data_IF_208181276942
#
_entry.id   IF_208181276942
#
_cell.length_a   1.000
_cell.length_b   1.000
_cell.length_c   1.000
_cell.angle_alpha   90.00
_cell.angle_beta   90.00
_cell.angle_gamma   90.00
#
_symmetry.space_group_name_H-M   'P 1'
#
loop_
_entity.id
_entity.type
_entity.pdbx_description
1 polymer ?
#
# COMPACT_ATOMS: atom_id res chain seq x y z
N UNK A 1 52.71 -11.75 -4.95
CA UNK A 1 51.45 -11.53 -4.18
C UNK A 1 51.04 -9.78 -4.17
N UNK A 2 50.48 -9.44 -4.89
CA UNK A 2 50.38 -7.91 -4.96
C UNK A 2 49.54 -7.51 -3.42
N UNK A 3 50.02 -6.81 -2.46
CA UNK A 3 49.48 -5.90 -1.61
C UNK A 3 48.40 -5.26 -2.04
N UNK A 4 47.53 -5.07 -1.05
CA UNK A 4 46.48 -4.06 -1.88
C UNK A 4 46.91 -2.53 -1.01
N UNK A 5 47.10 -1.22 -2.03
CA UNK A 5 47.60 -0.28 -2.05
C UNK A 5 46.50 0.53 -0.84
N UNK A 6 47.09 1.30 0.17
CA UNK A 6 46.00 1.93 1.00
C UNK A 6 45.51 3.58 0.59
N UNK A 7 44.91 2.97 -0.84
CA UNK A 7 44.27 3.72 -1.65
C UNK A 7 42.94 3.00 -1.86
N UNK A 8 43.10 1.59 -2.65
CA UNK A 8 42.17 0.66 -2.74
C UNK A 8 41.31 0.35 -1.64
N UNK A 9 41.71 -0.24 -0.36
CA UNK A 9 40.80 -0.02 0.77
C UNK A 9 40.27 1.49 1.54
N UNK A 10 40.79 2.49 1.22
CA UNK A 10 39.85 3.78 1.44
C UNK A 10 38.81 3.74 0.73
N UNK A 11 39.29 3.32 -0.65
CA UNK A 11 37.77 3.57 -1.77
C UNK A 11 36.66 2.53 -1.40
N UNK A 12 37.08 1.19 -0.89
CA UNK A 12 36.49 0.00 -1.02
C UNK A 12 35.70 0.09 0.56
N UNK A 13 35.96 0.93 1.66
CA UNK A 13 35.29 1.10 3.03
C UNK A 13 34.83 2.71 2.46
N UNK A 14 34.46 3.67 1.56
CA UNK A 14 33.69 4.30 1.28
C UNK A 14 32.96 4.32 0.34
N UNK A 15 33.10 3.14 -0.63
CA UNK A 15 31.78 2.78 -1.27
C UNK A 15 31.11 1.72 -0.68
N UNK A 16 31.25 0.95 0.63
CA UNK A 16 30.31 0.54 1.80
C UNK A 16 29.52 1.29 2.61
N UNK A 17 30.38 2.04 3.04
CA UNK A 17 28.84 3.07 3.65
C UNK A 17 28.38 3.77 3.10
N UNK A 18 28.37 4.10 1.51
CA UNK A 18 27.60 4.61 0.61
C UNK A 18 26.94 3.98 0.69
N UNK A 19 26.79 2.48 0.05
CA UNK A 19 25.87 1.59 0.24
C UNK A 19 24.77 1.13 1.02
N UNK A 20 25.48 1.00 2.35
CA UNK A 20 24.60 0.79 3.76
C UNK A 20 23.82 2.26 4.04
N UNK A 21 24.39 3.64 3.73
CA UNK A 21 23.68 4.73 3.91
C UNK A 21 22.01 4.66 2.38
N UNK A 22 21.98 3.83 1.60
CA UNK A 22 21.59 3.97 0.50
C UNK A 22 20.11 2.86 0.86
N UNK A 23 20.87 1.55 1.33
CA UNK A 23 20.34 0.56 1.69
C UNK A 23 19.47 1.15 2.88
N UNK A 24 19.85 1.63 3.91
CA UNK A 24 18.60 2.02 5.44
C UNK A 24 17.78 3.14 4.26
N UNK A 25 18.20 4.12 4.01
CA UNK A 25 17.45 4.93 3.16
C UNK A 25 15.88 4.36 2.35
N UNK A 26 16.29 3.57 1.41
CA UNK A 26 15.51 2.65 0.54
C UNK A 26 14.52 2.00 1.97
N UNK A 27 15.33 1.16 2.83
CA UNK A 27 14.18 0.47 4.33
C UNK A 27 13.36 1.41 4.27
N UNK A 28 13.91 2.99 4.56
CA UNK A 28 13.28 4.03 5.68
C UNK A 28 12.04 4.04 4.47
N UNK A 29 12.30 4.52 3.47
CA UNK A 29 11.32 4.73 2.14
C UNK A 29 9.81 3.74 2.32
N UNK A 30 10.65 2.38 2.18
CA UNK A 30 9.62 1.26 2.03
C UNK A 30 8.78 1.16 3.41
N UNK A 31 9.66 1.12 4.45
CA UNK A 31 8.53 1.52 6.17
C UNK A 31 7.77 1.95 5.92
N UNK A 32 8.20 3.49 5.42
CA UNK A 32 6.91 4.43 5.22
C UNK A 32 5.89 4.44 4.54
N UNK A 33 6.13 3.88 3.60
CA UNK A 33 4.89 3.32 1.99
C UNK A 33 3.93 2.26 2.60
N UNK A 34 4.70 1.00 3.03
CA UNK A 34 3.84 0.06 4.02
C UNK A 34 2.86 1.05 5.00
N UNK A 35 3.26 1.82 5.64
CA UNK A 35 2.68 2.40 6.91
C UNK A 35 1.23 3.26 6.95
N UNK A 36 2.03 3.80 5.60
CA UNK A 36 0.77 4.57 4.73
C UNK A 36 -0.77 3.45 3.73
N UNK A 37 0.19 2.59 3.06
CA UNK A 37 -0.97 1.82 2.62
C UNK A 37 -1.75 1.30 3.71
N UNK A 38 -1.28 0.60 4.99
CA UNK A 38 -1.95 0.37 6.08
C UNK A 38 -2.84 0.77 6.63
N UNK A 39 -2.95 2.18 6.55
CA UNK A 39 -3.46 3.74 7.16
C UNK A 39 -4.53 3.55 5.59
N UNK A 40 -4.28 3.64 4.79
CA UNK A 40 -5.42 3.33 3.38
C UNK A 40 -6.37 2.07 3.48
N UNK A 41 -5.79 1.29 4.16
CA UNK A 41 -6.97 -0.13 4.05
C UNK A 41 -7.52 0.41 5.27
N UNK A 42 -7.48 0.98 6.09
CA UNK A 42 -8.86 1.26 6.99
C UNK A 42 -9.83 1.69 6.55
N UNK A 43 -10.04 2.37 4.74
CA UNK A 43 -10.85 2.99 4.54
C UNK A 43 -11.09 4.01 5.62
N UNK A 44 -12.96 4.61 5.89
CA UNK A 44 -13.09 5.73 6.33
C UNK A 44 -12.85 5.69 8.48
N UNK A 45 -11.73 4.43 8.46
CA UNK A 45 -11.42 4.31 10.10
C UNK A 45 -12.14 3.34 10.32
N UNK A 46 -12.17 2.62 11.84
CA UNK A 46 -12.46 1.69 12.29
C UNK A 46 -14.19 2.22 12.86
N UNK A 47 -14.08 2.82 13.43
CA UNK A 47 -15.56 3.15 13.80
C UNK A 47 -16.52 3.15 12.44
N UNK A 48 -16.15 3.33 11.55
CA UNK A 48 -16.90 3.10 10.57
C UNK A 48 -17.46 2.31 9.91
N UNK A 49 -16.03 1.39 9.62
CA UNK A 49 -16.42 -0.16 9.82
C UNK A 49 -16.97 -1.09 10.65
N UNK A 50 -17.10 -0.74 11.60
CA UNK A 50 -17.83 -1.33 12.68
C UNK A 50 -19.32 -1.15 12.67
N UNK A 51 -19.46 0.32 12.22
CA UNK A 51 -21.04 0.85 11.73
C UNK A 51 -21.70 0.00 10.66
N UNK A 52 -20.71 0.14 9.60
CA UNK A 52 -20.95 -0.68 8.28
C UNK A 52 -21.06 -1.90 8.59
N UNK A 53 -20.33 -2.58 9.46
CA UNK A 53 -20.50 -3.83 9.91
C UNK A 53 -21.66 -4.63 10.44
N UNK A 54 -21.90 -3.88 11.11
CA UNK A 54 -23.37 -3.46 12.34
C UNK A 54 -24.90 -4.08 10.99
N UNK A 55 -24.67 -3.09 10.04
CA UNK A 55 -25.77 -3.36 9.13
C UNK A 55 -26.18 -4.27 8.37
N UNK A 56 -24.68 -5.52 8.95
CA UNK A 56 -24.78 -6.47 7.75
C UNK A 56 -23.68 -6.39 6.55
N UNK A 57 -23.56 -5.28 6.30
CA UNK A 57 -22.79 -5.12 4.98
C UNK A 57 -21.13 -5.45 4.90
N UNK A 58 -20.74 -5.94 4.17
CA UNK A 58 -19.09 -5.82 4.08
C UNK A 58 -18.46 -4.80 3.17
N UNK A 59 -17.22 -4.76 3.62
CA UNK A 59 -16.66 -3.74 2.84
C UNK A 59 -16.10 -3.63 2.02
N UNK A 60 -15.83 -2.56 1.37
CA UNK A 60 -15.39 -2.79 -0.10
C UNK A 60 -14.31 -3.57 -0.37
N UNK A 61 -13.00 -3.46 0.76
CA UNK A 61 -11.90 -4.86 0.30
C UNK A 61 -12.49 -6.32 0.76
N UNK A 62 -13.16 -6.44 1.58
CA UNK A 62 -14.35 -7.66 1.62
C UNK A 62 -14.79 -8.38 0.62
N UNK A 63 -15.29 -7.68 -0.06
CA UNK A 63 -16.75 -7.67 -1.27
C UNK A 63 -15.39 -8.03 -2.41
N UNK A 64 -14.34 -7.14 -2.25
CA UNK A 64 -13.42 -7.94 -3.83
C UNK A 64 -12.95 -9.10 -3.33
N UNK A 65 -12.39 -9.62 -2.03
CA UNK A 65 -11.89 -10.48 -1.74
C UNK A 65 -12.75 -12.06 -1.53
N UNK A 66 -14.06 -11.72 -1.35
CA UNK A 66 -15.07 -12.48 -1.80
C UNK A 66 -15.25 -12.58 -3.28
N UNK A 67 -15.36 -11.78 -4.30
CA UNK A 67 -15.17 -12.05 -5.64
C UNK A 67 -14.21 -12.27 -6.44
N UNK A 68 -13.05 -12.70 -6.03
CA UNK A 68 -11.98 -12.80 -6.71
C UNK A 68 -11.32 -14.45 -5.90
N UNK A 69 -10.59 -14.96 -7.22
CA UNK A 69 -10.72 -16.35 -7.26
C UNK A 69 -9.92 -16.42 -6.17
N UNK A 70 -10.39 -17.98 -5.08
CA UNK A 70 -9.42 -18.13 -4.12
C UNK A 70 -7.80 -18.22 -4.25
N UNK A 71 -7.11 -17.80 -3.37
CA UNK A 71 -5.53 -17.77 -3.58
C UNK A 71 -5.02 -17.06 -4.80
N UNK A 72 -5.59 -16.05 -5.51
CA UNK A 72 -4.97 -15.18 -6.18
C UNK A 72 -5.03 -13.85 -5.71
N UNK A 73 -3.93 -13.15 -6.32
CA UNK A 73 -3.91 -11.48 -5.87
C UNK A 73 -4.49 -10.40 -6.64
N UNK A 74 -5.04 -10.10 -5.51
CA UNK A 74 -5.50 -8.26 -6.06
C UNK A 74 -4.29 -7.72 -5.99
N UNK A 75 -4.16 -6.91 -7.16
CA UNK A 75 -2.98 -5.90 -7.37
C UNK A 75 -3.93 -4.37 -7.38
N UNK A 76 -4.07 -3.77 -6.01
CA UNK A 76 -4.70 -3.00 -5.76
C UNK A 76 -4.03 -1.21 -6.91
N UNK A 77 -4.49 -0.59 -7.25
CA UNK A 77 -4.35 0.79 -8.41
C UNK A 77 -4.75 1.61 -7.42
N UNK A 78 -4.13 3.05 -7.28
CA UNK A 78 -4.36 3.89 -6.78
C UNK A 78 -4.71 4.45 -5.36
N UNK A 79 -4.24 3.26 -4.64
CA UNK A 79 -4.25 2.96 -3.27
C UNK A 79 -3.87 4.53 -2.51
N UNK A 80 -2.87 5.28 -2.89
CA UNK A 80 -3.03 6.81 -2.41
C UNK A 80 -3.28 8.19 -3.15
N UNK A 81 -4.55 7.55 -3.93
CA UNK A 81 -5.31 8.71 -4.11
C UNK A 81 -6.02 9.13 -3.63
N UNK A 82 -6.31 11.12 -3.62
CA UNK A 82 -6.79 11.56 -2.88
C UNK A 82 -6.21 11.68 -1.23
N UNK A 83 -4.90 10.81 -1.24
CA UNK A 83 -4.04 10.96 0.17
C UNK A 83 -3.44 12.56 0.03
N UNK A 84 -3.64 13.08 1.63
CA UNK A 84 -3.85 14.60 1.63
C UNK A 84 -4.43 15.58 1.50
N UNK A 85 -5.76 15.39 0.73
CA UNK A 85 -7.00 15.70 -0.07
C UNK A 85 -8.01 15.91 1.40
N UNK A 86 -8.55 16.61 1.59
CA UNK A 86 -9.86 16.86 2.09
C UNK A 86 -9.64 16.31 3.81
N UNK A 87 -8.33 16.40 4.36
CA UNK A 87 -7.92 16.16 5.69
C UNK A 87 -9.04 17.10 6.73
N UNK A 88 -9.33 18.33 6.51
CA UNK A 88 -10.78 18.55 6.90
C UNK A 88 -11.80 18.08 7.57
N UNK A 89 -12.32 17.29 6.25
CA UNK A 89 -13.50 16.55 6.39
C UNK A 89 -12.97 14.60 6.36
N UNK A 90 -12.15 14.55 7.12
CA UNK A 90 -11.39 13.31 7.38
C UNK A 90 -10.49 12.85 6.46
N UNK A 91 -10.55 13.03 5.40
CA UNK A 91 -9.47 12.49 4.23
C UNK A 91 -10.54 11.66 3.73
N UNK A 92 -9.82 11.53 2.47
CA UNK A 92 -10.40 10.58 1.28
C UNK A 92 -9.54 9.44 0.95
N UNK A 93 -9.47 7.88 1.27
CA UNK A 93 -8.20 7.84 1.56
C UNK A 93 -8.74 6.49 0.09
N UNK A 94 -8.05 6.21 -0.73
CA UNK A 94 -8.19 5.58 -2.02
C UNK A 94 -9.33 6.69 -3.13
N UNK A 95 -8.74 7.54 -2.37
CA UNK A 95 -10.52 8.82 -3.11
C UNK A 95 -11.45 8.02 -3.06
N UNK A 96 -11.91 7.32 -2.08
CA UNK A 96 -13.24 6.72 -1.79
C UNK A 96 -13.69 5.22 -2.91
N UNK A 97 -12.33 5.08 -3.31
CA UNK A 97 -13.00 3.84 -3.91
C UNK A 97 -11.55 2.85 -4.47
N UNK A 98 -12.17 1.49 -3.73
CA UNK A 98 -10.99 0.54 -4.17
C UNK A 98 -11.01 0.06 -5.63
N UNK A 99 -9.84 0.44 -6.42
CA UNK A 99 -9.79 -0.03 -7.72
C UNK A 99 -8.16 -0.85 -7.70
N UNK A 100 -8.37 -2.05 -8.93
CA UNK A 100 -7.22 -3.29 -9.18
C UNK A 100 -8.02 -3.80 -10.26
N UNK A 101 -6.82 -4.51 -10.13
CA UNK A 101 -6.80 -5.82 -11.17
C UNK A 101 -7.13 -7.59 -10.18
N UNK A 102 -8.06 -8.38 -10.58
CA UNK A 102 -7.69 -9.36 -9.99
C UNK A 102 -8.74 -10.25 -10.86
N UNK A 103 -8.33 -11.65 -10.96
CA UNK A 103 -9.06 -13.12 -11.21
C UNK A 103 -9.99 -13.39 -11.08
N UNK A 104 -10.99 -13.34 -11.30
CA UNK A 104 -12.30 -14.06 -11.55
C UNK A 104 -12.84 -14.93 -12.52
N UNK A 105 -13.21 -16.63 -11.58
CA UNK A 105 -13.14 -17.14 -12.53
C UNK A 105 -12.18 -17.78 -13.99
N UNK A 106 -11.08 -17.56 -13.42
CA UNK A 106 -9.94 -17.31 -14.40
C UNK A 106 -9.78 -16.41 -14.96
N UNK A 107 -10.50 -15.58 -15.34
CA UNK A 107 -10.03 -14.45 -16.30
C UNK A 107 -9.53 -13.00 -15.31
N UNK A 108 -8.58 -12.54 -15.64
CA UNK A 108 -8.28 -11.26 -15.27
C UNK A 108 -9.26 -10.55 -15.59
N UNK A 109 -9.43 -9.83 -14.48
CA UNK A 109 -10.64 -8.28 -14.37
C UNK A 109 -10.06 -7.19 -14.17
N UNK A 110 -10.69 -5.80 -14.22
CA UNK A 110 -10.21 -4.49 -13.65
C UNK A 110 -11.47 -4.70 -12.15
N UNK A 111 -11.56 -4.57 -11.60
CA UNK A 111 -12.48 -4.41 -10.36
C UNK A 111 -12.24 -2.84 -9.57
N UNK A 112 -14.08 -2.32 -9.35
CA UNK A 112 -13.69 -1.16 -8.66
C UNK A 112 -14.96 -1.34 -7.72
N UNK A 113 -14.39 -0.66 -6.70
CA UNK A 113 -15.40 -1.23 -5.37
C UNK A 113 -15.32 0.34 -4.92
N UNK A 114 -16.58 0.81 -4.66
CA UNK A 114 -17.19 1.99 -4.10
C UNK A 114 -16.53 2.04 -2.60
N UNK A 115 -16.19 1.87 -1.69
CA UNK A 115 -15.63 2.14 -0.17
C UNK A 115 -16.71 3.67 0.60
N UNK A 116 -18.10 2.79 0.61
CA UNK A 116 -19.14 3.19 1.64
C UNK A 116 -18.59 3.95 3.18
N UNK A 117 -17.47 3.30 3.67
CA UNK A 117 -17.30 3.97 4.70
C UNK A 117 -16.22 5.31 4.43
N UNK A 118 -15.62 5.31 3.23
CA UNK A 118 -14.81 6.99 3.09
C UNK A 118 -16.51 7.80 2.61
N UNK A 119 -16.33 9.29 3.28
CA UNK A 119 -17.24 10.06 2.81
C UNK A 119 -16.99 9.82 1.28
N UNK A 120 -18.03 9.73 0.53
CA UNK A 120 -18.52 10.06 -0.70
C UNK A 120 -19.26 11.30 -1.21
#
# INVERSE_FOLDING_TARGET
MATPTHSSVSTEKKVDLEFNKNEDFNKQLSFQLKARLDKVALGGGKKKIEQHKSKGKLTARERINYLIDKGSRFLEIGALAGEEMYEEWGGCPSAGVVTGIGYVSGRQCVIVANDATVKA
#
